data_IF_662705936360
#
_entry.id   IF_662705936360
#
_cell.length_a   1.000
_cell.length_b   1.000
_cell.length_c   1.000
_cell.angle_alpha   90.00
_cell.angle_beta   90.00
_cell.angle_gamma   90.00
#
_symmetry.space_group_name_H-M   'P 1'
#
loop_
_entity.id
_entity.type
_entity.pdbx_description
1 polymer ?
#
# COMPACT_ATOMS: atom_id res chain seq x y z
N UNK A 1 2.43 24.34 5.89
CA UNK A 1 1.57 24.57 4.40
C UNK A 1 0.90 23.24 3.93
N UNK A 2 0.84 22.08 4.37
CA UNK A 2 0.31 21.24 3.31
C UNK A 2 -1.42 21.13 4.30
N UNK A 3 -1.50 21.49 5.11
CA UNK A 3 -2.68 21.06 6.12
C UNK A 3 -3.83 21.58 5.88
N UNK A 4 -3.54 22.94 5.82
CA UNK A 4 -4.47 24.18 5.46
C UNK A 4 -5.40 23.83 3.96
N UNK A 5 -4.54 22.90 3.02
CA UNK A 5 -5.14 22.49 1.82
C UNK A 5 -6.35 21.28 1.90
N UNK A 6 -5.98 20.46 2.70
CA UNK A 6 -6.94 18.96 2.87
C UNK A 6 -8.42 19.63 3.75
N UNK A 7 -7.80 20.41 4.53
CA UNK A 7 -8.94 20.71 5.23
C UNK A 7 -9.66 22.07 4.61
N UNK A 8 -9.22 22.73 3.72
CA UNK A 8 -10.29 23.76 2.64
C UNK A 8 -11.22 22.38 2.27
N UNK A 9 -10.36 21.52 1.96
CA UNK A 9 -11.34 20.81 0.52
C UNK A 9 -12.44 20.25 1.30
N UNK A 10 -12.20 19.42 2.89
CA UNK A 10 -13.38 18.99 3.42
C UNK A 10 -14.43 20.45 3.77
N UNK A 11 -14.03 21.57 4.06
CA UNK A 11 -14.73 22.43 3.58
C UNK A 11 -15.75 23.00 2.59
N UNK A 12 -15.02 22.73 1.71
CA UNK A 12 -15.61 22.26 0.20
C UNK A 12 -16.88 21.86 -0.02
N UNK A 13 -16.03 20.58 0.66
CA UNK A 13 -16.90 19.09 0.28
C UNK A 13 -18.51 19.43 1.08
N UNK A 14 -18.18 20.02 1.99
CA UNK A 14 -19.82 19.85 3.09
C UNK A 14 -20.34 20.93 2.42
N UNK A 15 -19.81 22.08 1.68
CA UNK A 15 -20.46 23.34 1.39
C UNK A 15 -21.49 22.33 0.00
N UNK A 16 -21.61 21.76 -0.15
CA UNK A 16 -22.00 20.81 -1.52
C UNK A 16 -22.92 19.66 -1.30
N UNK A 17 -22.88 19.38 0.21
CA UNK A 17 -23.27 17.80 0.90
C UNK A 17 -24.95 18.38 1.55
N UNK A 18 -25.63 17.42 1.51
CA UNK A 18 -26.75 17.50 2.41
C UNK A 18 -26.30 18.12 4.20
N UNK A 19 -27.65 18.17 5.15
CA UNK A 19 -27.09 18.66 6.05
C UNK A 19 -26.77 16.78 7.13
N UNK A 20 -26.48 17.36 7.73
CA UNK A 20 -25.33 15.99 8.81
C UNK A 20 -27.12 15.28 9.29
N UNK A 21 -26.43 13.89 8.69
CA UNK A 21 -27.37 13.10 9.14
C UNK A 21 -28.75 12.72 8.24
N UNK A 22 -28.55 13.51 7.19
CA UNK A 22 -28.89 13.34 5.88
C UNK A 22 -28.14 12.78 4.62
N UNK A 23 -28.74 11.76 4.08
CA UNK A 23 -27.75 10.74 3.19
C UNK A 23 -27.35 10.93 1.83
N UNK A 24 -26.68 11.58 1.20
CA UNK A 24 -26.10 11.32 0.35
C UNK A 24 -26.68 10.72 -1.34
N UNK A 25 -27.13 11.59 -1.95
CA UNK A 25 -27.03 10.64 -3.48
C UNK A 25 -26.36 9.42 -3.82
N UNK A 26 -26.87 8.56 -4.41
CA UNK A 26 -26.00 7.59 -4.64
C UNK A 26 -25.50 7.73 -6.32
N UNK A 27 -24.85 7.19 -6.62
CA UNK A 27 -24.28 7.66 -8.41
C UNK A 27 -24.56 6.52 -8.95
N UNK A 28 -24.80 6.56 -10.30
CA UNK A 28 -25.93 5.32 -10.89
C UNK A 28 -24.33 4.86 -11.10
N UNK A 29 -23.19 5.21 -11.45
CA UNK A 29 -22.05 4.72 -11.54
C UNK A 29 -21.49 3.98 -10.33
N UNK A 30 -20.71 2.64 -10.16
CA UNK A 30 -20.15 2.42 -9.51
C UNK A 30 -18.60 2.86 -9.15
N UNK A 31 -18.31 2.83 -7.97
CA UNK A 31 -17.04 3.70 -8.08
C UNK A 31 -15.91 2.64 -8.26
N UNK A 32 -14.96 2.81 -9.07
CA UNK A 32 -13.74 2.57 -9.69
C UNK A 32 -12.39 2.90 -9.61
N UNK A 33 -11.51 2.81 -8.62
CA UNK A 33 -10.25 3.18 -8.55
C UNK A 33 -9.00 2.49 -9.56
N UNK A 34 -8.15 3.68 -10.01
CA UNK A 34 -7.58 3.43 -11.26
C UNK A 34 -6.40 2.24 -10.71
N UNK A 35 -5.95 2.80 -9.36
CA UNK A 35 -4.92 1.87 -8.72
C UNK A 35 -5.21 0.42 -8.11
N UNK A 36 -6.61 -0.05 -8.25
CA UNK A 36 -7.37 -1.01 -7.84
C UNK A 36 -7.34 -2.14 -9.28
N UNK A 37 -7.45 -1.23 -9.97
CA UNK A 37 -8.13 -2.37 -11.38
C UNK A 37 -7.87 -3.80 -11.76
N UNK A 38 -7.71 -4.43 -12.29
CA UNK A 38 -7.21 -5.93 -12.36
C UNK A 38 -6.18 -5.50 -13.21
N UNK A 39 -5.16 -6.65 -13.47
CA UNK A 39 -4.09 -6.53 -14.27
C UNK A 39 -4.59 -7.34 -15.34
N UNK A 40 -4.24 -7.13 -16.93
CA UNK A 40 -4.28 -7.36 -18.21
C UNK A 40 -3.14 -8.08 -18.65
N UNK A 41 -2.77 -8.93 -19.10
CA UNK A 41 -1.81 -9.10 -20.33
C UNK A 41 -2.02 -8.71 -21.89
N UNK A 42 -3.29 -8.92 -22.32
CA UNK A 42 -3.42 -8.49 -23.52
C UNK A 42 -4.02 -7.70 -23.92
N UNK A 43 -4.13 -6.59 -24.52
CA UNK A 43 -4.88 -5.40 -25.24
C UNK A 43 -6.07 -6.33 -25.85
N UNK A 44 -7.42 -5.76 -25.59
CA UNK A 44 -8.53 -6.02 -26.16
C UNK A 44 -8.42 -5.87 -27.53
N UNK A 45 -9.41 -6.89 -28.42
CA UNK A 45 -8.87 -6.98 -29.77
C UNK A 45 -9.82 -5.86 -30.37
N UNK A 46 -8.88 -5.25 -31.75
CA UNK A 46 -9.58 -4.04 -31.87
C UNK A 46 -11.38 -4.28 -32.70
N UNK A 47 -12.37 -3.91 -32.53
CA UNK A 47 -13.73 -4.18 -33.10
C UNK A 47 -13.65 -3.99 -34.50
N UNK A 48 -14.24 -5.22 -35.13
CA UNK A 48 -14.18 -5.21 -36.35
C UNK A 48 -15.40 -4.32 -37.46
N UNK A 49 -16.43 -4.31 -36.74
CA UNK A 49 -17.72 -3.69 -36.93
C UNK A 49 -17.61 -2.05 -35.72
N UNK A 50 -17.97 -1.13 -36.15
CA UNK A 50 -18.52 -0.20 -35.19
C UNK A 50 -19.86 -0.17 -34.80
N UNK A 51 -20.60 -0.90 -33.48
CA UNK A 51 -21.31 -0.49 -33.42
C UNK A 51 -21.28 -0.28 -31.62
N UNK A 52 -22.39 0.47 -31.12
CA UNK A 52 -22.69 0.72 -30.41
C UNK A 52 -22.17 -0.25 -29.18
N UNK A 53 -22.01 -1.54 -29.08
CA UNK A 53 -21.99 -2.48 -27.85
C UNK A 53 -20.49 -3.37 -28.03
N UNK A 54 -20.04 -3.07 -29.68
CA UNK A 54 -18.62 -3.49 -29.48
C UNK A 54 -17.33 -2.15 -29.08
N UNK A 55 -18.06 -1.09 -29.36
CA UNK A 55 -16.97 -0.12 -28.70
C UNK A 55 -16.95 0.38 -27.60
N UNK A 56 -18.35 0.71 -26.71
CA UNK A 56 -18.41 0.50 -25.56
C UNK A 56 -17.47 -0.52 -24.46
N UNK A 57 -17.64 -1.74 -25.26
CA UNK A 57 -17.38 -3.31 -24.38
C UNK A 57 -15.53 -3.19 -24.78
N UNK A 58 -15.20 -2.13 -25.88
CA UNK A 58 -13.92 -2.22 -26.09
C UNK A 58 -13.18 -1.02 -25.46
N UNK A 59 -14.08 0.42 -25.13
CA UNK A 59 -13.55 0.83 -24.25
C UNK A 59 -13.13 0.59 -22.60
N UNK A 60 -14.33 -0.16 -22.34
CA UNK A 60 -14.22 -0.49 -21.31
C UNK A 60 -13.45 -1.40 -21.25
N UNK A 61 -13.11 -2.55 -21.57
CA UNK A 61 -11.64 -3.20 -21.42
C UNK A 61 -11.06 -2.27 -21.42
N UNK A 62 -10.46 -1.23 -22.15
CA UNK A 62 -9.31 -0.32 -22.46
C UNK A 62 -8.95 0.41 -21.02
N UNK A 63 -10.21 0.48 -20.22
CA UNK A 63 -10.33 1.55 -19.23
C UNK A 63 -10.98 0.68 -17.94
N UNK A 64 -11.06 -0.66 -17.82
CA UNK A 64 -11.30 -1.48 -16.67
C UNK A 64 -10.06 -1.74 -16.18
N UNK A 65 -8.66 -1.95 -16.82
CA UNK A 65 -7.44 -2.61 -16.79
C UNK A 65 -6.33 -2.27 -16.34
N UNK A 66 -5.70 -2.64 -16.05
CA UNK A 66 -3.93 -2.37 -16.13
C UNK A 66 -3.56 -2.97 -17.32
N UNK A 67 -2.54 -2.10 -17.65
CA UNK A 67 -1.63 -2.64 -18.89
C UNK A 67 -0.24 -2.50 -18.31
N UNK A 68 1.10 -3.18 -19.57
CA UNK A 68 1.89 -3.18 -19.18
C UNK A 68 2.20 -1.69 -19.71
N UNK A 69 3.52 -0.97 -19.11
CA UNK A 69 3.46 0.64 -19.52
C UNK A 69 3.96 0.76 -20.88
N UNK A 70 4.33 -0.02 -21.57
CA UNK A 70 4.98 -0.39 -22.71
C UNK A 70 3.39 0.03 -23.73
N UNK A 71 2.42 -0.45 -23.44
CA UNK A 71 1.03 -0.01 -24.02
C UNK A 71 0.38 1.35 -24.27
N UNK A 72 1.09 2.09 -23.09
CA UNK A 72 0.07 3.32 -22.82
C UNK A 72 -0.28 3.92 -24.00
N UNK A 73 0.87 4.23 -24.73
CA UNK A 73 0.46 5.34 -25.53
C UNK A 73 -0.70 4.14 -26.37
N UNK A 74 -0.81 3.45 -27.05
CA UNK A 74 -1.43 2.56 -28.15
C UNK A 74 -2.69 2.23 -27.27
N UNK A 75 -2.98 2.04 -26.08
CA UNK A 75 -4.26 2.65 -25.14
C UNK A 75 -5.33 4.06 -25.64
N UNK A 76 -4.13 5.06 -25.03
CA UNK A 76 -4.49 6.50 -25.12
C UNK A 76 -4.68 6.91 -26.99
N UNK A 77 -4.20 6.34 -27.74
CA UNK A 77 -3.71 6.74 -29.62
C UNK A 77 -5.51 5.93 -29.52
N UNK A 78 -5.56 4.40 -28.89
CA UNK A 78 -7.09 4.04 -29.22
C UNK A 78 -8.25 4.65 -28.28
N UNK A 79 -8.20 5.31 -27.24
CA UNK A 79 -9.26 5.91 -27.04
C UNK A 79 -9.62 6.89 -27.84
N UNK A 80 -8.61 7.92 -27.94
CA UNK A 80 -8.73 9.33 -29.05
C UNK A 80 -9.62 8.54 -30.54
N UNK A 81 -8.92 7.67 -30.83
CA UNK A 81 -9.46 7.28 -32.10
C UNK A 81 -10.95 6.98 -32.22
N UNK A 82 -11.25 6.38 -30.96
CA UNK A 82 -12.57 5.91 -31.10
C UNK A 82 -13.74 7.12 -31.23
N UNK A 83 -12.98 8.43 -29.85
CA UNK A 83 -13.72 9.31 -30.03
C UNK A 83 -14.09 10.26 -30.86
N UNK A 84 -12.92 10.43 -31.86
CA UNK A 84 -12.61 11.06 -32.73
C UNK A 84 -13.55 10.44 -34.18
N UNK A 85 -13.98 9.09 -34.24
CA UNK A 85 -14.55 8.56 -35.19
C UNK A 85 -16.10 8.33 -35.27
N UNK A 86 -16.83 8.36 -34.04
CA UNK A 86 -17.89 7.43 -33.70
C UNK A 86 -17.96 8.24 -32.45
N UNK A 87 -18.10 9.74 -31.89
CA UNK A 87 -18.32 9.74 -30.57
C UNK A 87 -19.79 9.74 -29.82
N UNK A 88 -20.89 9.68 -31.22
CA UNK A 88 -22.19 8.96 -31.08
C UNK A 88 -22.39 8.15 -30.45
N UNK A 89 -21.94 7.15 -30.89
CA UNK A 89 -21.73 5.89 -30.17
C UNK A 89 -21.57 5.49 -29.40
N UNK A 90 -20.81 6.34 -28.31
CA UNK A 90 -19.93 6.13 -26.90
C UNK A 90 -21.45 6.28 -25.35
N UNK A 91 -21.57 5.30 -24.60
CA UNK A 91 -22.60 5.88 -23.70
C UNK A 91 -21.57 6.97 -22.74
N UNK A 92 -22.42 7.13 -21.74
CA UNK A 92 -21.41 8.05 -20.61
C UNK A 92 -20.90 7.04 -19.61
N UNK A 93 -20.97 6.06 -19.96
CA UNK A 93 -20.23 4.98 -19.14
C UNK A 93 -18.44 5.17 -19.69
N UNK A 94 -18.51 5.13 -21.24
CA UNK A 94 -17.45 5.25 -21.80
C UNK A 94 -16.84 6.34 -21.46
N UNK A 95 -17.55 7.34 -22.09
CA UNK A 95 -16.94 8.91 -22.00
C UNK A 95 -16.13 9.24 -20.27
N UNK A 96 -17.09 8.58 -19.22
CA UNK A 96 -16.59 8.28 -17.70
C UNK A 96 -15.20 7.54 -17.93
N UNK A 97 -15.38 6.12 -17.69
CA UNK A 97 -14.36 5.33 -18.69
C UNK A 97 -12.51 6.00 -18.98
N UNK A 98 -12.96 7.22 -20.10
CA UNK A 98 -12.09 7.96 -21.09
C UNK A 98 -11.54 8.62 -20.05
N UNK A 99 -12.16 9.94 -19.73
CA UNK A 99 -11.76 10.82 -18.94
C UNK A 99 -11.15 10.31 -17.81
N UNK A 100 -11.57 9.27 -16.64
CA UNK A 100 -10.90 9.31 -15.81
C UNK A 100 -9.00 8.21 -16.26
N UNK A 101 -9.20 7.52 -17.08
CA UNK A 101 -8.09 7.49 -17.81
C UNK A 101 -6.97 8.93 -18.24
N UNK A 102 -7.08 9.46 -18.91
CA UNK A 102 -6.76 10.49 -19.06
C UNK A 102 -6.33 11.24 -18.50
N UNK A 103 -7.12 11.86 -17.08
CA UNK A 103 -6.79 12.62 -15.76
C UNK A 103 -6.13 11.30 -14.96
N UNK A 104 -6.26 10.11 -14.91
CA UNK A 104 -5.17 9.67 -14.05
C UNK A 104 -3.78 9.57 -14.21
N UNK A 105 -3.47 9.79 -15.94
CA UNK A 105 -2.58 9.95 -16.49
C UNK A 105 -1.78 11.51 -16.59
N UNK A 106 -2.47 12.41 -15.63
CA UNK A 106 -2.12 13.87 -15.78
C UNK A 106 -2.15 14.52 -16.87
N UNK A 107 -3.60 14.16 -17.69
CA UNK A 107 -3.78 15.08 -18.99
C UNK A 107 -5.04 15.23 -19.17
N UNK A 108 -5.45 16.35 -17.80
CA UNK A 108 -6.53 16.91 -17.96
C UNK A 108 -6.58 17.17 -19.26
N UNK A 109 -5.74 18.37 -19.88
CA UNK A 109 -6.03 19.06 -21.00
C UNK A 109 -6.73 18.16 -21.90
N UNK A 110 -6.54 17.12 -22.19
CA UNK A 110 -6.87 16.17 -22.89
C UNK A 110 -8.73 16.00 -22.64
N UNK A 111 -8.47 15.41 -20.91
CA UNK A 111 -9.93 15.53 -20.70
C UNK A 111 -10.98 16.55 -21.14
N UNK A 112 -10.36 17.54 -21.12
CA UNK A 112 -11.37 19.10 -21.64
C UNK A 112 -11.87 18.84 -22.72
N UNK A 113 -10.86 18.23 -24.07
CA UNK A 113 -11.44 18.11 -25.30
C UNK A 113 -11.83 17.12 -25.35
N UNK A 114 -12.00 15.99 -24.61
CA UNK A 114 -13.21 14.79 -24.25
C UNK A 114 -14.11 15.12 -24.32
N UNK A 115 -14.40 16.39 -23.14
CA UNK A 115 -15.53 16.34 -22.46
C UNK A 115 -15.83 17.77 -23.51
N UNK A 116 -15.53 18.55 -24.29
CA UNK A 116 -15.60 19.57 -25.13
C UNK A 116 -16.37 19.02 -26.66
N UNK A 117 -15.90 17.52 -26.89
CA UNK A 117 -16.01 17.08 -28.18
C UNK A 117 -17.57 16.15 -27.84
N UNK A 118 -17.47 15.72 -26.49
CA UNK A 118 -18.57 14.77 -26.57
C UNK A 118 -20.29 15.89 -26.03
N UNK A 119 -19.80 17.07 -25.61
CA UNK A 119 -21.05 17.88 -25.39
C UNK A 119 -21.16 18.55 -26.85
N UNK A 120 -20.40 18.73 -28.02
CA UNK A 120 -20.77 18.91 -29.15
C UNK A 120 -21.17 18.31 -30.34
N UNK A 121 -21.00 16.74 -30.00
CA UNK A 121 -21.07 15.43 -31.18
C UNK A 121 -22.30 14.74 -30.30
N UNK A 122 -22.97 14.86 -29.00
CA UNK A 122 -23.65 13.88 -28.63
C UNK A 122 -25.13 14.77 -27.78
N UNK A 123 -26.12 14.38 -27.22
CA UNK A 123 -26.90 14.25 -26.34
C UNK A 123 -26.19 14.35 -24.65
N UNK A 124 -25.28 13.92 -24.72
CA UNK A 124 -24.63 14.04 -23.35
C UNK A 124 -24.25 15.30 -22.89
N UNK A 125 -24.42 15.54 -21.17
CA UNK A 125 -23.56 16.96 -20.70
C UNK A 125 -23.12 16.18 -19.89
N UNK A 126 -22.08 17.39 -19.56
CA UNK A 126 -21.17 17.24 -17.86
C UNK A 126 -22.41 17.51 -16.99
N UNK A 127 -21.70 16.75 -16.26
CA UNK A 127 -22.88 16.31 -14.56
C UNK A 127 -21.38 15.97 -13.88
N UNK A 128 -22.16 15.85 -12.43
CA UNK A 128 -21.34 15.58 -11.23
C UNK A 128 -20.66 14.25 -11.43
N UNK A 129 -20.83 13.44 -12.24
CA UNK A 129 -19.87 12.39 -12.66
C UNK A 129 -18.75 12.46 -13.42
N UNK A 130 -18.87 13.45 -14.29
CA UNK A 130 -17.73 13.81 -14.62
C UNK A 130 -16.56 14.54 -13.95
N UNK A 131 -17.43 15.50 -13.28
CA UNK A 131 -16.42 16.21 -12.14
C UNK A 131 -15.98 15.49 -11.06
N UNK A 132 -16.70 14.71 -10.60
CA UNK A 132 -15.85 12.82 -10.01
C UNK A 132 -14.90 12.74 -10.40
N UNK A 133 -14.67 12.59 -11.58
CA UNK A 133 -13.45 11.88 -12.48
C UNK A 133 -12.69 13.16 -12.46
N UNK A 134 -13.03 14.09 -12.43
CA UNK A 134 -11.51 15.08 -12.26
C UNK A 134 -11.29 15.64 -11.34
N UNK A 135 -11.91 15.20 -9.90
CA UNK A 135 -11.71 15.64 -8.60
C UNK A 135 -10.59 14.02 -7.88
N UNK A 136 -10.84 13.16 -8.59
CA UNK A 136 -10.11 11.85 -8.76
C UNK A 136 -8.65 11.64 -8.15
N UNK A 137 -8.49 10.48 -7.57
CA UNK A 137 -6.58 10.18 -7.69
C UNK A 137 -6.24 10.33 -9.18
N UNK A 138 -5.32 11.08 -9.36
CA UNK A 138 -3.93 11.34 -10.23
C UNK A 138 -2.41 11.56 -9.88
N UNK A 139 -1.96 10.19 -10.54
CA UNK A 139 -0.87 10.32 -10.40
C UNK A 139 0.31 11.17 -10.13
N UNK A 140 0.96 11.40 -9.10
CA UNK A 140 2.07 12.26 -8.74
C UNK A 140 1.13 14.02 -8.50
N UNK A 141 -0.12 14.24 -8.96
CA UNK A 141 -0.58 15.63 -8.46
C UNK A 141 -0.43 15.89 -6.90
N UNK A 142 0.31 17.28 -6.63
CA UNK A 142 0.15 17.52 -5.09
C UNK A 142 -0.53 18.64 -4.68
N UNK A 143 -0.76 19.24 -5.89
CA UNK A 143 -1.43 20.57 -5.54
C UNK A 143 -2.99 20.63 -5.33
N UNK A 144 -3.45 20.82 -4.25
CA UNK A 144 -5.29 20.80 -4.35
C UNK A 144 -5.84 21.67 -4.41
N UNK A 145 -4.98 22.96 -5.32
CA UNK A 145 -5.89 24.33 -5.96
C UNK A 145 -6.85 23.84 -6.86
N UNK A 146 -6.51 23.15 -8.08
CA UNK A 146 -7.73 22.71 -9.03
C UNK A 146 -8.60 21.82 -8.77
N UNK A 147 -8.65 20.89 -7.29
CA UNK A 147 -9.70 20.75 -6.44
C UNK A 147 -10.98 21.43 -5.80
N UNK A 148 -9.71 22.16 -4.78
CA UNK A 148 -10.78 23.26 -4.45
C UNK A 148 -11.74 24.24 -5.41
N UNK A 149 -10.89 24.77 -6.48
CA UNK A 149 -11.54 25.52 -7.60
C UNK A 149 -12.63 24.50 -8.30
N UNK A 150 -12.78 23.50 -8.57
CA UNK A 150 -13.80 22.66 -8.95
C UNK A 150 -15.12 22.33 -8.22
N UNK A 151 -14.69 22.14 -6.66
CA UNK A 151 -15.56 21.89 -5.57
C UNK A 151 -16.29 23.54 -5.60
N UNK A 152 -15.56 24.81 -5.35
CA UNK A 152 -16.11 25.81 -5.76
C UNK A 152 -17.17 26.05 -6.83
N UNK A 153 -16.36 25.49 -7.87
CA UNK A 153 -17.47 25.17 -8.92
C UNK A 153 -19.02 24.95 -8.97
N UNK A 154 -18.65 23.67 -8.50
CA UNK A 154 -19.84 22.96 -8.03
C UNK A 154 -21.02 23.54 -7.51
N UNK A 155 -20.55 24.24 -6.13
CA UNK A 155 -21.06 25.04 -4.87
C UNK A 155 -22.00 26.11 -5.90
N UNK A 156 -21.58 27.05 -6.77
CA UNK A 156 -21.88 27.79 -7.72
C UNK A 156 -22.90 27.91 -8.65
N UNK A 157 -23.10 26.67 -9.21
CA UNK A 157 -23.54 26.04 -9.93
C UNK A 157 -24.68 25.35 -9.17
N UNK A 158 -24.48 25.13 -7.82
CA UNK A 158 -25.36 24.33 -6.69
C UNK A 158 -25.79 22.20 -7.20
N UNK A 159 -24.89 22.03 -7.64
CA UNK A 159 -24.47 20.45 -7.63
C UNK A 159 -24.12 20.17 -6.56
N UNK A 160 -24.80 19.42 -6.10
CA UNK A 160 -24.93 18.52 -4.93
C UNK A 160 -23.61 17.14 -5.22
N UNK A 161 -22.72 17.21 -4.27
CA UNK A 161 -22.23 15.98 -4.11
C UNK A 161 -22.81 14.48 -3.64
N UNK A 162 -22.79 13.29 -4.61
CA UNK A 162 -23.34 11.74 -4.78
C UNK A 162 -21.97 11.55 -4.04
N UNK A 163 -22.00 9.96 -3.76
CA UNK A 163 -21.42 9.27 -2.51
C UNK A 163 -19.90 9.06 -3.26
N UNK A 164 -19.70 9.19 -4.60
CA UNK A 164 -18.52 8.95 -5.71
C UNK A 164 -17.66 10.53 -5.65
N UNK A 165 -18.62 11.83 -4.92
CA UNK A 165 -17.50 12.97 -4.98
C UNK A 165 -16.60 12.66 -3.80
N UNK A 166 -17.47 11.71 -2.82
CA UNK A 166 -16.80 11.45 -1.42
C UNK A 166 -15.76 10.52 -1.28
N UNK A 167 -15.98 9.54 -2.28
CA UNK A 167 -15.15 8.84 -2.68
C UNK A 167 -13.29 9.34 -3.18
N UNK A 168 -13.95 9.98 -4.33
CA UNK A 168 -12.81 10.34 -4.62
C UNK A 168 -11.61 11.28 -4.11
N UNK A 169 -13.02 12.43 -3.19
CA UNK A 169 -11.95 13.35 -2.39
C UNK A 169 -10.92 12.33 -1.39
N UNK A 170 -12.01 11.74 -0.76
CA UNK A 170 -11.15 9.91 0.62
C UNK A 170 -9.90 9.49 -0.43
N UNK A 171 -10.19 9.20 -1.27
CA UNK A 171 -8.88 8.86 -2.07
C UNK A 171 -7.41 9.68 -2.50
N UNK A 172 -7.69 10.84 -2.83
CA UNK A 172 -6.61 11.91 -2.93
C UNK A 172 -6.50 12.51 -1.82
N UNK A 173 -6.74 12.37 -0.74
CA UNK A 173 -5.92 12.90 0.63
C UNK A 173 -4.88 11.96 0.80
N UNK A 174 -3.71 12.48 1.40
CA UNK A 174 -2.36 11.86 1.84
C UNK A 174 -2.13 11.80 2.81
N UNK A 175 -2.75 12.20 4.06
CA UNK A 175 -2.31 12.87 5.24
C UNK A 175 -3.72 11.90 6.34
N UNK A 176 -3.21 11.46 7.36
CA UNK A 176 -3.90 10.05 8.35
C UNK A 176 -5.12 11.38 8.53
N UNK A 177 -5.21 12.29 9.40
CA UNK A 177 -5.77 12.98 10.26
C UNK A 177 -7.49 13.46 9.24
N UNK A 178 -7.10 13.93 8.01
CA UNK A 178 -8.08 14.56 7.03
C UNK A 178 -9.21 13.24 6.75
N UNK A 179 -8.06 12.05 6.47
CA UNK A 179 -8.35 10.98 5.97
C UNK A 179 -9.48 10.44 7.33
N UNK A 180 -9.13 9.99 8.31
CA UNK A 180 -9.73 9.90 9.41
C UNK A 180 -11.40 10.67 9.73
N UNK A 181 -10.96 11.89 9.63
CA UNK A 181 -12.22 13.10 9.72
C UNK A 181 -13.21 12.68 8.60
N UNK A 182 -12.88 12.40 7.41
CA UNK A 182 -13.76 12.29 6.13
C UNK A 182 -14.29 10.75 6.61
N UNK A 183 -13.65 9.68 7.28
CA UNK A 183 -14.34 8.44 7.55
C UNK A 183 -15.70 8.67 8.36
N UNK A 184 -15.34 9.30 9.41
CA UNK A 184 -16.58 10.43 10.50
C UNK A 184 -17.40 10.78 10.06
N UNK A 185 -17.63 11.93 9.19
CA UNK A 185 -18.25 12.66 8.12
C UNK A 185 -18.98 11.77 7.00
N UNK A 186 -18.37 10.55 6.41
CA UNK A 186 -19.21 9.63 5.78
C UNK A 186 -19.97 8.93 6.36
N UNK A 187 -19.80 8.27 7.32
CA UNK A 187 -20.74 7.39 8.62
C UNK A 187 -21.89 8.48 8.70
N UNK A 188 -21.17 9.95 9.36
CA UNK A 188 -22.66 10.81 9.78
C UNK A 188 -23.72 10.73 8.60
N UNK A 189 -23.00 10.81 6.89
CA UNK A 189 -24.01 11.44 5.68
C UNK A 189 -24.29 9.91 5.03
N UNK A 190 -24.10 8.79 6.16
CA UNK A 190 -24.60 7.68 5.94
C UNK A 190 -23.91 6.99 4.22
N UNK A 191 -22.89 7.41 4.41
CA UNK A 191 -21.97 6.70 2.61
C UNK A 191 -21.02 5.42 2.93
N UNK A 192 -21.43 4.17 2.79
CA UNK A 192 -21.01 3.25 3.02
C UNK A 192 -19.15 3.01 2.29
N UNK A 193 -18.60 2.46 3.64
CA UNK A 193 -17.18 2.41 2.67
C UNK A 193 -16.43 1.28 2.05
N UNK A 194 -17.70 0.40 1.72
CA UNK A 194 -17.41 -0.54 1.18
C UNK A 194 -16.39 -0.45 -0.20
N UNK A 195 -16.88 0.50 -1.14
CA UNK A 195 -16.01 1.06 -2.48
C UNK A 195 -14.88 1.02 -2.02
N UNK A 196 -14.17 1.87 -0.46
CA UNK A 196 -12.52 2.56 -0.37
C UNK A 196 -12.17 1.56 0.74
N UNK A 197 -12.91 0.29 1.17
CA UNK A 197 -12.63 -0.32 2.11
C UNK A 197 -11.26 -0.66 2.27
N UNK A 198 -10.27 -1.00 1.40
CA UNK A 198 -9.04 -1.20 0.95
C UNK A 198 -7.70 -0.11 1.33
N UNK A 199 -8.31 0.78 0.85
CA UNK A 199 -7.71 2.23 1.42
C UNK A 199 -8.15 2.42 3.00
N UNK A 200 -9.71 2.64 3.54
CA UNK A 200 -10.00 3.25 4.74
C UNK A 200 -9.24 2.19 5.36
N UNK A 201 -8.90 0.74 5.91
CA UNK A 201 -8.41 -0.27 6.32
C UNK A 201 -6.78 0.00 6.64
N UNK A 202 -5.94 0.90 5.36
CA UNK A 202 -5.03 1.28 5.51
C UNK A 202 -4.39 2.23 6.67
N UNK A 203 -4.84 3.03 6.85
CA UNK A 203 -5.53 4.06 7.65
C UNK A 203 -5.94 3.57 9.14
N UNK A 204 -7.24 3.14 9.18
CA UNK A 204 -7.44 2.75 10.17
C UNK A 204 -6.70 1.78 10.90
N UNK A 205 -6.05 0.90 10.81
CA UNK A 205 -4.90 -0.20 11.13
C UNK A 205 -4.20 0.36 11.73
N UNK A 206 -3.54 2.08 11.92
CA UNK A 206 -2.73 2.56 12.42
C UNK A 206 -3.28 2.80 13.91
N UNK A 207 -4.39 3.37 13.87
CA UNK A 207 -5.11 3.49 15.51
C UNK A 207 -6.48 2.82 15.61
N UNK A 208 -6.98 2.27 15.06
CA UNK A 208 -7.75 1.02 15.77
C UNK A 208 -6.99 -0.14 16.55
N UNK A 209 -8.05 0.04 17.49
CA UNK A 209 -7.59 -1.53 18.20
C UNK A 209 -7.90 -2.70 17.40
N UNK A 210 -7.41 -4.13 17.35
CA UNK A 210 -7.85 -5.19 16.82
C UNK A 210 -9.50 -5.18 16.81
N UNK A 211 -10.28 -5.13 17.77
CA UNK A 211 -11.55 -5.76 18.45
C UNK A 211 -12.44 -4.22 17.42
N UNK A 212 -11.94 -3.21 17.26
CA UNK A 212 -12.24 -2.07 16.47
C UNK A 212 -12.58 -2.34 14.93
N UNK A 213 -11.10 -2.74 14.37
CA UNK A 213 -10.87 -3.10 13.05
C UNK A 213 -11.42 -4.35 12.76
N UNK A 214 -11.87 -5.30 13.32
CA UNK A 214 -13.27 -6.39 13.03
C UNK A 214 -14.42 -6.18 12.81
N UNK A 215 -14.81 -5.50 14.05
CA UNK A 215 -16.02 -4.70 13.84
C UNK A 215 -16.48 -3.45 12.69
N UNK A 216 -15.16 -2.47 12.25
CA UNK A 216 -15.14 -2.51 10.78
C UNK A 216 -15.09 -3.22 9.88
N UNK A 217 -14.45 -4.09 9.61
CA UNK A 217 -14.51 -5.32 9.00
C UNK A 217 -16.11 -6.02 8.55
N UNK A 218 -16.93 -6.25 9.70
CA UNK A 218 -17.99 -6.94 9.74
C UNK A 218 -18.92 -6.06 9.27
N UNK A 219 -19.02 -4.85 9.49
CA UNK A 219 -19.92 -3.66 9.17
C UNK A 219 -19.94 -3.27 7.61
N UNK A 220 -18.89 -3.12 6.96
CA UNK A 220 -18.83 -3.38 5.91
C UNK A 220 -18.68 -4.92 5.00
N UNK A 221 -19.44 -5.66 5.67
CA UNK A 221 -19.47 -7.18 5.04
C UNK A 221 -18.74 -8.37 4.76
N UNK A 222 -17.60 -7.82 5.61
CA UNK A 222 -16.16 -8.83 5.88
C UNK A 222 -16.77 -9.55 6.80
N UNK A 223 -17.08 -10.69 7.06
CA UNK A 223 -16.79 -11.70 8.30
C UNK A 223 -15.27 -12.08 8.38
N UNK A 224 -15.08 -13.19 9.52
CA UNK A 224 -13.66 -13.56 9.58
C UNK A 224 -13.47 -14.64 8.27
N UNK A 225 -13.73 -15.36 7.71
CA UNK A 225 -13.82 -15.91 6.74
C UNK A 225 -13.71 -15.78 5.27
N UNK A 226 -14.34 -14.37 5.17
CA UNK A 226 -14.01 -13.73 4.19
C UNK A 226 -12.65 -12.67 3.84
N UNK A 227 -12.02 -12.12 4.83
CA UNK A 227 -10.86 -11.64 4.58
C UNK A 227 -10.35 -11.40 3.49
N UNK A 228 -9.73 -10.87 2.83
CA UNK A 228 -8.32 -11.19 1.98
C UNK A 228 -7.19 -10.98 2.83
N UNK A 229 -5.86 -11.88 1.91
CA UNK A 229 -4.45 -11.46 2.85
C UNK A 229 -4.42 -9.91 2.98
N UNK A 230 -4.69 -8.83 2.62
CA UNK A 230 -4.45 -7.87 2.62
C UNK A 230 -4.80 -7.21 4.14
N UNK A 231 -6.45 -7.54 4.15
CA UNK A 231 -7.45 -7.24 5.50
C UNK A 231 -6.50 -8.11 6.57
N UNK A 232 -6.49 -9.18 6.26
CA UNK A 232 -5.41 -10.04 7.21
C UNK A 232 -3.62 -9.13 7.69
N UNK A 233 -2.99 -9.21 6.73
CA UNK A 233 -2.11 -8.47 7.41
C UNK A 233 -2.02 -6.87 7.96
N UNK A 234 -3.24 -6.01 7.65
CA UNK A 234 -3.47 -5.15 8.17
C UNK A 234 -4.44 -5.70 9.87
N UNK A 235 -5.08 -6.73 10.41
CA UNK A 235 -5.09 -6.85 11.44
C UNK A 235 -4.12 -7.51 12.29
N UNK A 236 -3.17 -8.08 11.39
CA UNK A 236 -2.16 -8.71 12.20
C UNK A 236 -0.99 -7.12 12.68
N UNK A 237 -1.18 -6.56 11.98
CA UNK A 237 0.00 -5.51 12.06
C UNK A 237 -0.85 -4.51 13.29
N UNK A 238 -2.10 -4.14 13.20
CA UNK A 238 -2.53 -3.88 14.96
C UNK A 238 -2.77 -4.53 15.74
N UNK A 239 -2.63 -6.07 15.53
CA UNK A 239 -2.30 -7.12 16.82
C UNK A 239 -1.01 -6.49 17.38
N UNK A 240 0.25 -6.65 16.36
CA UNK A 240 1.38 -5.96 16.74
C UNK A 240 1.45 -4.90 17.92
N UNK A 241 1.05 -3.89 16.65
CA UNK A 241 0.84 -2.34 17.65
C UNK A 241 0.71 -2.28 18.91
N UNK A 242 0.01 -3.38 19.20
CA UNK A 242 -0.46 -3.08 20.79
C UNK A 242 -0.13 -4.36 21.07
N UNK A 243 1.36 -5.00 20.95
CA UNK A 243 1.92 -5.77 21.58
C UNK A 243 1.29 -7.35 21.99
N UNK A 244 0.31 -7.45 21.50
CA UNK A 244 -0.25 -8.80 21.47
C UNK A 244 0.06 -9.89 20.43
N UNK A 245 1.46 -10.24 20.05
CA UNK A 245 2.33 -10.89 19.70
C UNK A 245 1.85 -12.40 19.62
N UNK A 246 1.43 -13.12 20.55
CA UNK A 246 0.83 -14.42 20.48
C UNK A 246 -0.50 -14.39 19.64
N UNK A 247 -1.35 -13.47 19.75
CA UNK A 247 -2.57 -13.29 19.28
C UNK A 247 -2.64 -13.07 18.09
N UNK A 248 -1.70 -12.42 17.24
CA UNK A 248 -1.45 -11.89 15.91
C UNK A 248 -0.58 -13.08 15.22
N UNK A 249 0.21 -14.31 16.09
CA UNK A 249 0.60 -15.39 15.49
C UNK A 249 -0.52 -16.66 15.26
N UNK A 250 -1.35 -16.52 16.68
CA UNK A 250 -2.74 -17.45 16.38
C UNK A 250 -3.58 -17.40 15.33
N UNK A 251 -3.75 -16.21 15.74
CA UNK A 251 -4.82 -15.59 14.06
C UNK A 251 -3.96 -16.18 12.75
N UNK A 252 -2.93 -15.93 12.60
CA UNK A 252 -2.14 -16.42 10.97
C UNK A 252 -2.35 -17.49 11.09
N UNK A 253 -1.77 -18.59 12.06
CA UNK A 253 -2.15 -20.05 12.05
C UNK A 253 -3.00 -19.98 11.84
N UNK A 254 -4.55 -19.84 12.41
CA UNK A 254 -5.78 -20.08 11.90
C UNK A 254 -6.22 -20.06 10.80
N UNK A 255 -5.97 -18.66 10.20
CA UNK A 255 -6.20 -18.10 8.84
C UNK A 255 -5.39 -19.36 7.75
N UNK A 256 -4.71 -19.93 7.86
CA UNK A 256 -4.06 -21.02 6.72
C UNK A 256 -4.63 -22.18 7.16
N UNK A 257 -5.09 -22.82 8.14
CA UNK A 257 -5.72 -23.67 8.92
C UNK A 257 -6.81 -23.74 7.90
N UNK A 258 -7.43 -23.11 8.54
CA UNK A 258 -9.02 -23.00 7.97
C UNK A 258 -8.88 -23.39 6.56
N UNK A 259 -9.37 -24.75 5.98
CA UNK A 259 -9.60 -24.90 4.47
C UNK A 259 -10.35 -24.27 4.05
N UNK A 260 -11.40 -23.58 4.83
CA UNK A 260 -12.24 -23.17 4.17
C UNK A 260 -12.47 -21.57 3.84
N UNK A 261 -11.09 -21.35 4.26
CA UNK A 261 -10.72 -20.15 4.19
C UNK A 261 -9.92 -19.46 2.91
N UNK A 262 -10.57 -18.53 1.81
CA UNK A 262 -9.86 -18.22 1.15
C UNK A 262 -8.05 -17.16 0.74
N UNK A 263 -8.28 -16.84 2.16
CA UNK A 263 -6.69 -15.95 2.79
C UNK A 263 -5.73 -17.04 2.65
N UNK A 264 -4.44 -16.32 2.00
CA UNK A 264 -3.22 -17.34 1.90
C UNK A 264 -2.30 -16.01 2.53
N UNK A 265 -1.63 -16.84 3.88
CA UNK A 265 -0.34 -16.01 4.96
C UNK A 265 0.91 -15.84 3.36
N UNK A 266 1.19 -14.70 3.63
CA UNK A 266 2.33 -14.55 2.55
C UNK A 266 3.27 -13.91 3.11
N UNK A 267 4.26 -13.08 2.15
CA UNK A 267 5.64 -12.26 2.83
C UNK A 267 5.10 -11.26 3.40
N UNK A 268 3.90 -10.88 3.14
CA UNK A 268 3.99 -9.29 3.48
C UNK A 268 3.31 -9.75 5.20
N UNK A 269 2.43 -10.99 5.22
CA UNK A 269 2.23 -11.51 6.32
C UNK A 269 3.48 -11.17 7.40
N UNK A 270 4.81 -11.72 6.98
CA UNK A 270 5.76 -12.45 7.57
C UNK A 270 6.15 -11.22 7.64
N UNK A 271 6.30 -9.99 6.97
CA UNK A 271 6.96 -8.48 7.20
C UNK A 271 6.35 -7.65 8.27
N UNK A 272 5.51 -8.17 8.67
CA UNK A 272 4.82 -6.89 9.63
C UNK A 272 4.97 -7.70 11.03
N UNK A 273 5.89 -8.88 11.45
CA UNK A 273 6.00 -9.36 12.46
C UNK A 273 7.61 -9.16 11.98
N UNK A 274 8.28 -9.34 11.10
CA UNK A 274 9.59 -9.06 11.21
C UNK A 274 10.24 -7.28 11.44
N UNK A 275 8.91 -6.56 11.02
CA UNK A 275 9.22 -5.34 11.55
C UNK A 275 8.56 -5.35 13.00
N UNK A 276 7.81 -5.93 13.63
CA UNK A 276 7.38 -5.95 15.07
C UNK A 276 8.50 -6.14 16.15
N UNK A 277 9.50 -7.07 15.60
CA UNK A 277 10.86 -7.05 16.37
C UNK A 277 12.17 -6.66 15.72
N UNK A 278 11.85 -6.45 14.82
CA UNK A 278 13.28 -4.98 14.50
C UNK A 278 12.78 -3.85 14.94
N UNK A 279 11.41 -3.53 15.27
CA UNK A 279 11.40 -2.02 15.71
C UNK A 279 11.58 -1.81 17.60
N UNK A 280 11.41 -3.30 18.25
CA UNK A 280 11.94 -3.35 19.45
C UNK A 280 13.67 -3.72 19.72
N UNK A 281 14.39 -3.75 18.20
CA UNK A 281 15.87 -3.72 18.12
C UNK A 281 15.96 -5.42 18.47
N UNK A 282 15.02 -6.34 18.48
CA UNK A 282 15.34 -7.42 18.33
C UNK A 282 15.64 -8.46 17.09
N UNK A 283 16.53 -7.89 16.72
CA UNK A 283 17.02 -8.32 15.20
C UNK A 283 17.79 -10.01 15.27
N UNK A 284 17.55 -10.67 16.48
CA UNK A 284 17.87 -12.04 16.84
C UNK A 284 16.27 -13.02 16.51
N UNK A 285 15.15 -11.97 16.86
CA UNK A 285 13.52 -12.58 16.99
C UNK A 285 13.59 -12.42 15.18
N UNK A 286 13.89 -11.59 14.52
CA UNK A 286 13.51 -11.54 12.87
C UNK A 286 14.23 -12.85 12.43
N UNK A 287 15.72 -13.29 12.90
CA UNK A 287 16.26 -14.37 11.95
C UNK A 287 15.60 -15.31 12.64
N UNK A 288 14.87 -15.47 13.95
CA UNK A 288 14.33 -16.92 14.40
C UNK A 288 13.56 -16.90 13.74
N UNK A 289 12.33 -15.97 13.89
CA UNK A 289 11.06 -15.79 13.37
C UNK A 289 10.87 -16.03 11.47
N UNK A 290 12.14 -15.83 10.93
CA UNK A 290 11.88 -16.10 9.36
C UNK A 290 12.24 -17.34 9.23
N UNK A 291 12.68 -18.61 10.13
CA UNK A 291 12.91 -19.92 10.40
C UNK A 291 11.77 -20.45 10.59
N UNK A 292 11.33 -20.28 11.85
CA UNK A 292 9.81 -20.61 12.45
C UNK A 292 8.76 -20.43 11.22
N UNK A 293 8.37 -19.08 10.65
CA UNK A 293 7.64 -18.87 10.10
C UNK A 293 7.83 -19.88 8.14
N UNK A 294 8.66 -19.90 7.96
CA UNK A 294 9.51 -20.79 6.79
C UNK A 294 8.96 -21.89 6.74
N UNK A 295 9.07 -22.72 7.88
CA UNK A 295 8.42 -24.46 8.02
C UNK A 295 7.17 -24.34 8.67
N UNK A 296 6.44 -23.30 9.11
CA UNK A 296 5.22 -23.57 9.45
C UNK A 296 4.48 -23.33 8.13
N UNK A 297 4.40 -22.54 7.35
CA UNK A 297 3.99 -22.48 6.03
C UNK A 297 4.29 -22.23 4.70
N UNK A 298 5.48 -23.14 4.94
CA UNK A 298 6.64 -23.33 3.63
C UNK A 298 6.33 -22.27 2.71
N UNK A 299 7.00 -20.84 2.98
CA UNK A 299 7.22 -19.84 2.64
C UNK A 299 8.81 -19.56 2.76
N UNK A 300 9.35 -19.13 1.87
CA UNK A 300 10.44 -18.60 1.49
C UNK A 300 11.04 -17.02 1.71
N UNK A 301 11.46 -16.62 3.04
CA UNK A 301 10.92 -15.21 4.15
C UNK A 301 12.47 -14.83 4.03
N UNK A 302 13.88 -15.91 3.90
CA UNK A 302 15.02 -15.19 3.62
C UNK A 302 15.30 -13.89 3.08
N UNK A 303 14.83 -13.42 1.59
CA UNK A 303 15.21 -13.14 0.84
C UNK A 303 14.56 -11.66 1.45
N UNK A 304 12.86 -12.10 2.15
CA UNK A 304 12.21 -11.03 2.68
C UNK A 304 12.66 -10.27 3.28
N UNK A 305 13.00 -11.08 4.54
CA UNK A 305 14.28 -10.55 5.78
C UNK A 305 15.74 -9.75 5.52
N UNK A 306 16.25 -9.95 4.63
CA UNK A 306 17.32 -9.46 3.97
C UNK A 306 17.51 -8.20 3.13
N UNK A 307 16.13 -8.20 2.46
CA UNK A 307 15.75 -7.39 1.87
C UNK A 307 15.18 -5.94 3.11
N UNK A 308 14.66 -6.02 4.11
CA UNK A 308 13.64 -5.89 5.16
C UNK A 308 14.65 -5.18 5.71
N UNK A 309 16.01 -6.01 6.24
CA UNK A 309 16.83 -5.65 7.19
C UNK A 309 17.84 -4.31 6.66
N UNK A 310 18.45 -4.63 5.11
CA UNK A 310 18.96 -3.59 4.67
C UNK A 310 18.82 -2.22 3.89
N UNK A 311 17.24 -2.42 3.75
CA UNK A 311 16.65 -1.48 3.38
C UNK A 311 15.92 -0.75 4.60
N UNK A 312 15.81 -0.69 5.20
CA UNK A 312 15.17 -0.36 6.32
C UNK A 312 15.78 -0.38 7.99
N UNK A 313 16.05 -1.15 8.39
CA UNK A 313 16.47 -1.64 9.87
C UNK A 313 18.02 -1.22 10.20
N UNK A 314 19.01 -1.55 9.55
CA UNK A 314 20.30 -1.68 9.56
C UNK A 314 20.54 -0.23 9.24
N UNK A 315 20.41 0.31 8.18
CA UNK A 315 20.75 1.67 8.17
C UNK A 315 20.12 3.13 9.34
N UNK A 316 19.33 2.17 10.34
CA UNK A 316 18.79 3.50 11.15
C UNK A 316 18.91 2.74 13.06
N UNK A 317 19.24 1.42 13.03
CA UNK A 317 19.76 0.87 13.89
C UNK A 317 20.89 1.42 14.90
N UNK A 318 20.83 1.21 16.44
CA UNK A 318 22.28 1.77 16.84
C UNK A 318 23.60 0.45 16.32
N UNK A 319 24.49 0.98 16.40
CA UNK A 319 25.64 0.70 15.83
C UNK A 319 26.26 -0.31 16.94
N UNK A 320 26.47 -1.86 16.38
CA UNK A 320 26.84 -2.94 17.12
C UNK A 320 28.30 -3.35 16.67
N UNK A 321 28.85 -4.15 17.36
CA UNK A 321 30.61 -5.14 16.80
C UNK A 321 30.28 -5.59 15.50
N UNK A 322 29.27 -6.30 15.38
CA UNK A 322 29.48 -7.01 14.20
C UNK A 322 28.30 -6.21 13.08
N UNK A 323 27.99 -5.22 13.26
CA UNK A 323 26.94 -4.23 12.10
C UNK A 323 27.61 -4.51 10.42
N UNK A 324 28.53 -4.16 10.73
CA UNK A 324 29.58 -4.54 9.08
C UNK A 324 29.39 -6.42 8.67
N UNK A 325 29.65 -7.37 9.28
CA UNK A 325 29.27 -8.49 9.02
C UNK A 325 28.07 -9.05 9.01
N UNK A 326 27.04 -8.09 9.46
CA UNK A 326 25.36 -8.66 9.53
C UNK A 326 25.36 -8.04 7.92
N UNK A 327 25.61 -6.49 7.74
CA UNK A 327 25.13 -5.96 6.69
C UNK A 327 25.94 -6.93 5.33
N UNK A 328 27.17 -7.69 5.66
CA UNK A 328 27.51 -8.41 4.76
C UNK A 328 26.83 -9.89 4.57
N UNK A 329 26.50 -10.29 5.35
CA UNK A 329 25.36 -11.89 5.60
C UNK A 329 24.45 -11.31 4.77
N UNK A 330 23.02 -10.28 5.02
CA UNK A 330 22.00 -10.20 4.25
C UNK A 330 22.19 -9.91 2.95
N UNK A 331 23.59 -9.04 2.73
CA UNK A 331 23.74 -9.08 0.91
C UNK A 331 23.77 -10.15 0.40
N UNK A 332 24.60 -10.97 0.79
CA UNK A 332 24.90 -12.24 0.33
C UNK A 332 23.79 -13.51 0.35
N UNK A 333 22.67 -13.39 1.63
CA UNK A 333 21.81 -13.63 1.31
C UNK A 333 20.82 -13.50 0.20
N UNK A 334 20.55 -12.34 -0.36
CA UNK A 334 20.42 -12.05 -1.24
C UNK A 334 20.62 -11.68 -2.45
N UNK A 335 22.70 -12.00 -2.59
CA UNK A 335 22.93 -12.22 -3.75
C UNK A 335 22.50 -14.19 -4.33
N UNK A 336 22.67 -14.80 -3.26
CA UNK A 336 22.53 -16.36 -3.84
C UNK A 336 21.36 -16.79 -3.71
N UNK A 337 20.04 -15.60 -3.13
CA UNK A 337 18.39 -16.19 -3.50
C UNK A 337 18.06 -15.44 -4.25
N UNK A 338 18.61 -14.32 -5.51
CA UNK A 338 18.06 -13.58 -6.68
C UNK A 338 18.44 -14.05 -7.62
N UNK A 339 17.56 -14.29 -8.69
CA UNK A 339 17.99 -14.35 -10.17
C UNK A 339 17.97 -13.17 -10.93
N UNK A 340 18.30 -12.10 -9.93
CA UNK A 340 18.49 -10.68 -10.50
C UNK A 340 19.98 -10.10 -10.35
N UNK A 341 20.81 -9.89 -11.16
CA UNK A 341 22.24 -9.15 -10.59
C UNK A 341 22.24 -8.04 -9.94
N UNK A 342 21.21 -7.38 -10.07
CA UNK A 342 20.85 -5.77 -9.29
C UNK A 342 19.63 -5.87 -8.05
N UNK A 343 20.16 -7.24 -7.50
CA UNK A 343 19.18 -7.26 -6.22
C UNK A 343 18.85 -6.01 -5.07
N UNK A 344 19.92 -5.37 -4.98
CA UNK A 344 19.92 -4.25 -4.16
C UNK A 344 19.83 -3.06 -4.74
N UNK A 345 19.41 -1.96 -4.75
CA UNK A 345 19.14 -0.72 -5.18
C UNK A 345 20.37 0.01 -5.01
N UNK A 346 21.21 1.10 -5.69
CA UNK A 346 22.08 1.59 -5.52
C UNK A 346 22.07 3.15 -4.37
N UNK A 347 20.68 2.96 -4.20
CA UNK A 347 20.34 4.04 -2.97
C UNK A 347 20.48 3.92 -1.80
N UNK A 348 20.28 2.23 -1.75
CA UNK A 348 20.03 1.36 -0.35
C UNK A 348 22.02 1.32 -0.20
N UNK A 349 22.53 0.86 -1.02
CA UNK A 349 24.13 0.58 -1.03
C UNK A 349 24.66 1.58 -0.37
N UNK A 350 24.77 3.05 -0.91
CA UNK A 350 24.79 4.29 -0.17
C UNK A 350 24.75 4.75 0.94
N UNK A 351 23.62 4.57 1.08
CA UNK A 351 22.94 4.64 2.53
C UNK A 351 24.16 3.76 3.83
N UNK A 352 24.05 2.42 3.22
CA UNK A 352 24.95 1.12 4.28
C UNK A 352 26.42 2.12 4.38
N UNK A 353 26.84 2.63 2.80
CA UNK A 353 28.60 2.74 3.26
C UNK A 353 28.69 4.25 4.04
N UNK A 354 27.67 5.17 3.60
CA UNK A 354 27.42 6.57 4.65
C UNK A 354 27.37 6.14 5.91
N UNK A 355 26.84 4.86 6.37
CA UNK A 355 26.58 4.74 8.01
C UNK A 355 27.76 3.99 8.26
N UNK A 356 28.19 3.44 7.54
CA UNK A 356 29.85 2.63 8.15
C UNK A 356 30.53 3.62 7.67
N UNK A 357 30.61 4.39 7.02
CA UNK A 357 31.84 5.98 6.93
C UNK A 357 31.89 6.58 8.97
N UNK A 358 30.56 6.62 8.80
CA UNK A 358 29.97 7.26 10.50
C UNK A 358 30.66 6.61 11.02
N UNK A 359 30.98 4.96 11.29
CA UNK A 359 31.46 4.32 12.49
C UNK A 359 32.77 3.76 11.98
N UNK A 360 33.71 4.17 11.45
CA UNK A 360 35.07 4.54 11.16
C UNK A 360 35.47 3.26 10.16
N UNK A 361 34.52 2.60 9.07
CA UNK A 361 34.89 1.90 7.60
C UNK A 361 34.83 3.30 6.50
N UNK A 362 35.18 4.10 5.83
CA UNK A 362 35.44 4.30 4.93
C UNK A 362 34.99 4.06 3.51
N UNK A 363 35.80 2.52 3.59
CA UNK A 363 35.77 2.18 2.24
C UNK A 363 35.15 0.25 2.76
N UNK A 364 34.12 0.67 2.98
CA UNK A 364 33.32 -0.68 3.49
C UNK A 364 32.41 -0.68 2.28
N UNK A 365 32.77 -2.13 1.44
CA UNK A 365 31.61 -2.83 0.87
C UNK A 365 30.76 -3.80 0.74
N UNK A 366 29.36 -3.31 1.19
CA UNK A 366 28.40 -3.98 1.53
C UNK A 366 28.03 -5.31 0.95
N UNK A 367 28.58 -5.46 -0.60
CA UNK A 367 28.25 -6.45 -1.32
C UNK A 367 29.66 -7.40 -1.20
N UNK A 368 30.51 -7.71 -0.73
CA UNK A 368 31.44 -8.47 -0.56
C UNK A 368 31.71 -9.01 1.00
N UNK A 369 30.86 -9.99 0.89
CA UNK A 369 31.46 -11.05 2.05
C UNK A 369 32.76 -11.57 2.09
N UNK A 370 33.15 -11.76 3.46
CA UNK A 370 34.58 -12.32 3.87
C UNK A 370 33.87 -13.63 4.53
N UNK A 371 35.17 -14.36 4.93
CA UNK A 371 35.12 -15.83 5.34
C UNK A 371 34.62 -16.03 7.02
N UNK A 372 34.26 -14.24 7.27
CA UNK A 372 33.86 -13.82 9.00
C UNK A 372 32.13 -13.77 8.51
N UNK A 373 31.95 -13.39 7.60
CA UNK A 373 30.73 -13.37 7.16
C UNK A 373 30.14 -14.71 6.87
N UNK A 374 30.38 -15.42 6.23
CA UNK A 374 29.65 -16.59 6.15
C UNK A 374 29.90 -17.53 7.46
N UNK A 375 30.66 -17.82 8.53
CA UNK A 375 31.26 -17.87 9.70
C UNK A 375 30.27 -17.49 10.66
N UNK A 376 29.50 -15.96 10.14
CA UNK A 376 28.72 -15.51 11.06
C UNK A 376 27.54 -15.93 10.67
N UNK A 377 27.11 -15.90 9.46
CA UNK A 377 25.67 -16.50 8.37
C UNK A 377 25.40 -17.95 9.22
N UNK A 378 26.80 -18.37 9.17
CA UNK A 378 26.03 -20.44 9.78
C UNK A 378 25.89 -19.91 10.98
N UNK A 379 26.79 -19.36 11.95
CA UNK A 379 26.34 -18.87 13.01
C UNK A 379 24.91 -19.03 13.47
N UNK A 380 24.24 -17.55 13.11
CA UNK A 380 23.01 -16.94 13.24
C UNK A 380 21.94 -17.83 12.88
N UNK A 381 22.20 -18.44 11.52
CA UNK A 381 20.97 -19.07 10.89
C UNK A 381 20.78 -20.69 11.76
N UNK A 382 22.23 -21.48 12.06
CA UNK A 382 21.96 -22.75 12.61
C UNK A 382 21.18 -22.41 14.24
N UNK A 383 21.85 -21.38 15.09
CA UNK A 383 21.36 -20.85 16.17
C UNK A 383 20.31 -20.13 16.89
N UNK A 384 20.07 -19.59 15.95
CA UNK A 384 18.83 -18.55 16.48
C UNK A 384 17.69 -19.18 15.32
N UNK A 385 16.81 -20.29 16.52
CA UNK A 385 16.00 -20.84 15.96
C UNK A 385 14.76 -20.99 17.00
N UNK A 386 13.89 -20.84 16.98
CA UNK A 386 12.86 -21.31 17.95
C UNK A 386 12.06 -22.57 17.78
N UNK A 387 11.63 -23.30 18.70
CA UNK A 387 10.72 -24.80 18.82
C UNK A 387 9.72 -24.92 17.95
N UNK A 388 9.54 -25.06 17.03
CA UNK A 388 8.24 -25.56 16.13
C UNK A 388 6.94 -25.96 17.22
N UNK A 389 7.35 -26.60 18.40
CA UNK A 389 6.06 -27.26 19.10
C UNK A 389 5.74 -26.28 19.78
N UNK A 390 6.45 -25.07 20.40
CA UNK A 390 5.88 -24.47 21.22
C UNK A 390 4.21 -23.64 20.62
N UNK A 391 3.36 -23.62 21.52
CA UNK A 391 2.16 -22.77 21.53
C UNK A 391 2.17 -21.12 21.20
N UNK A 392 3.26 -21.07 22.07
CA UNK A 392 3.84 -19.37 22.89
C UNK A 392 4.85 -19.25 21.35
N UNK A 393 5.27 -18.21 21.34
CA UNK A 393 6.43 -17.28 20.79
C UNK A 393 7.19 -16.75 21.61
N UNK A 394 8.44 -17.57 21.88
CA UNK A 394 9.76 -17.34 23.11
C UNK A 394 10.21 -16.25 22.55
N UNK A 395 10.00 -15.04 22.44
CA UNK A 395 10.60 -13.64 22.42
C UNK A 395 10.80 -13.31 23.18
N UNK A 396 11.42 -13.73 24.28
CA UNK A 396 11.87 -13.12 25.72
C UNK A 396 13.28 -13.81 25.07
N UNK A 397 13.92 -13.63 25.42
CA UNK A 397 15.93 -13.79 25.02
C UNK A 397 16.12 -14.75 26.02
N UNK A 398 15.36 -14.19 27.71
CA UNK A 398 15.93 -15.20 28.48
C UNK A 398 15.76 -16.57 28.28
N UNK A 399 14.45 -16.81 28.11
CA UNK A 399 13.56 -18.11 27.99
C UNK A 399 14.34 -19.08 26.48
N UNK A 400 15.03 -18.44 25.93
CA UNK A 400 15.60 -19.16 24.63
C UNK A 400 17.32 -19.92 25.22
N UNK A 401 17.42 -21.04 24.36
CA UNK A 401 18.99 -21.69 24.76
C UNK A 401 19.66 -20.72 24.51
N UNK A 402 21.18 -21.41 25.59
CA UNK A 402 22.21 -21.12 25.61
C UNK A 402 22.89 -20.24 24.55
N UNK A 403 22.83 -21.13 23.28
CA UNK A 403 23.47 -21.14 21.79
C UNK A 403 22.43 -19.73 21.34
N UNK A 404 21.24 -19.40 21.55
CA UNK A 404 20.37 -19.04 20.84
C UNK A 404 20.96 -17.41 21.63
N UNK A 405 20.94 -17.58 22.82
CA UNK A 405 21.67 -16.30 23.41
C UNK A 405 22.59 -16.00 23.22
N UNK A 406 23.83 -16.82 22.75
CA UNK A 406 25.32 -16.64 22.32
C UNK A 406 24.96 -15.79 20.97
N UNK A 407 24.26 -16.69 20.23
CA UNK A 407 23.96 -15.69 18.67
C UNK A 407 23.68 -15.03 18.62
N UNK A 408 22.27 -14.73 19.37
CA UNK A 408 21.49 -13.21 19.63
C UNK A 408 22.66 -12.38 20.28
N UNK A 409 23.68 -12.34 20.92
CA UNK A 409 24.89 -11.13 21.23
C UNK A 409 25.24 -10.90 20.37
N UNK A 410 25.60 -11.45 19.41
CA UNK A 410 26.56 -10.98 18.26
C UNK A 410 25.77 -10.46 17.21
N UNK A 411 24.47 -10.09 17.48
CA UNK A 411 23.55 -9.05 16.69
C UNK A 411 22.93 -7.85 17.07
N UNK A 412 23.25 -8.12 19.04
CA UNK A 412 22.33 -7.13 19.83
C UNK A 412 23.05 -5.91 20.22
N UNK A 413 22.47 -4.63 19.93
CA UNK A 413 22.96 -3.67 20.09
C UNK A 413 22.86 -3.33 21.59
N UNK A 414 24.61 -2.64 22.20
CA UNK A 414 24.48 -2.21 23.42
C UNK A 414 22.86 -1.71 23.76
N UNK A 415 22.65 -2.16 24.79
CA UNK A 415 21.28 -1.12 25.62
C UNK A 415 21.72 0.42 25.59
N UNK A 416 21.27 0.91 25.16
CA UNK A 416 21.90 2.71 25.60
C UNK A 416 20.81 2.85 26.62
N UNK A 417 21.90 3.11 28.12
CA UNK A 417 22.22 3.89 29.11
C UNK A 417 21.46 5.15 28.60
N UNK A 418 20.29 5.93 29.22
CA UNK A 418 20.05 7.54 28.58
C UNK A 418 21.28 8.06 28.49
N UNK A 419 21.57 8.67 27.17
CA UNK A 419 22.18 10.02 26.73
C UNK A 419 22.85 9.64 25.54
N UNK A 420 22.35 10.49 24.77
CA UNK A 420 23.26 11.58 23.58
C UNK A 420 23.11 10.97 22.04
N UNK A 421 21.77 11.80 21.60
CA UNK A 421 21.92 11.89 20.14
C UNK A 421 21.27 10.64 18.67
N UNK A 422 19.74 11.16 18.71
CA UNK A 422 19.21 10.55 17.69
C UNK A 422 19.81 11.05 16.41
N UNK A 423 19.76 10.12 15.53
CA UNK A 423 20.33 10.51 14.04
C UNK A 423 19.42 11.38 13.24
N UNK A 424 17.83 11.44 14.01
CA UNK A 424 16.83 12.20 13.36
C UNK A 424 17.29 13.38 13.58
N UNK A 425 18.13 13.87 14.16
CA UNK A 425 18.69 15.73 14.59
C UNK A 425 19.05 16.08 13.25
N UNK A 426 19.97 15.35 12.53
CA UNK A 426 20.52 15.48 11.32
C UNK A 426 20.32 15.58 10.02
N UNK A 427 19.38 14.94 9.14
CA UNK A 427 18.54 15.04 8.27
C UNK A 427 17.74 16.25 7.95
#
# INVERSE_FOLDING_TARGET
>A
MSNVQEDTIIERLLDITPPEGEPVELSDFPYREMADRPWSGYLPEVPTKPTPENLNEYVKKLTSFRYHASVSKVIERSLLSVIEATPELLTKESYLGIVGHFHFMVQDSICFKVLDKMSEETELSQDIDFDNALLSYANCITDYRPRITRLEKLRDHNVMANNNTWYSVFRMFRRMDPKLQLLELMDDHKISHKPILYSAVHYLSKSYTPEQLVQYYEREGKNGAELTTYLLNRLVGSYLSYSRLDEAWDLTKKAQLDTGNKVKVNGGTFAEFSRYFANRGELYNCIAFSDLFSRTFKLQTRQILANDLLERQLPVADFFDNWFTLVNVMADVLKNTSHNKSFLNKRTVRKLQEYAKLHGKPNFDPLQADDKSLLLRDELFSNLKWNANEHLLSSDLAQNSEEFQKAAALITSPKKGSNLYSPSEFL
#
